data_IF_395236075073
#
_entry.id   IF_395236075073
#
_cell.length_a   1.000
_cell.length_b   1.000
_cell.length_c   1.000
_cell.angle_alpha   90.00
_cell.angle_beta   90.00
_cell.angle_gamma   90.00
#
_symmetry.space_group_name_H-M   'P 1'
#
loop_
_entity.id
_entity.type
_entity.pdbx_description
1 polymer ?
#
# COMPACT_ATOMS: atom_id res chain seq x y z
N UNK A 1 -15.47 -15.61 -10.65
CA UNK A 1 -15.08 -14.35 -10.75
C UNK A 1 -13.49 -15.06 -11.20
N UNK A 2 -13.06 -13.91 -12.21
CA UNK A 2 -11.65 -14.04 -12.77
C UNK A 2 -11.03 -12.65 -12.27
N UNK A 3 -10.18 -12.90 -10.87
CA UNK A 3 -9.75 -11.72 -10.80
C UNK A 3 -8.58 -11.22 -11.94
N UNK A 4 -8.43 -9.88 -12.02
CA UNK A 4 -7.08 -9.49 -12.64
C UNK A 4 -5.97 -9.82 -11.65
N UNK A 5 -5.14 -9.96 -12.86
CA UNK A 5 -3.79 -10.56 -11.91
C UNK A 5 -3.20 -9.23 -10.95
N UNK A 6 -3.19 -7.99 -11.83
CA UNK A 6 -2.54 -7.06 -10.92
C UNK A 6 -3.09 -6.59 -9.70
N UNK A 7 -4.58 -7.00 -9.37
CA UNK A 7 -5.55 -6.70 -8.19
C UNK A 7 -4.85 -7.69 -7.42
N UNK A 8 -4.21 -8.71 -7.33
CA UNK A 8 -3.55 -10.26 -6.54
C UNK A 8 -2.51 -9.51 -5.89
N UNK A 9 -1.73 -9.42 -6.92
CA UNK A 9 -0.35 -8.26 -6.69
C UNK A 9 -0.65 -7.27 -5.71
N UNK A 10 -1.60 -6.23 -6.45
CA UNK A 10 -1.91 -5.05 -5.48
C UNK A 10 -2.26 -5.79 -4.23
N UNK A 11 -3.68 -6.42 -4.04
CA UNK A 11 -3.34 -6.80 -2.69
C UNK A 11 -2.21 -7.22 -1.98
N UNK A 12 -1.20 -8.42 -2.04
CA UNK A 12 -0.26 -9.02 -1.48
C UNK A 12 0.89 -7.68 -1.02
N UNK A 13 1.06 -6.79 -2.12
CA UNK A 13 1.91 -6.01 -1.97
C UNK A 13 1.43 -4.85 -0.89
N UNK A 14 0.28 -4.54 -1.42
CA UNK A 14 -0.15 -3.10 -0.19
C UNK A 14 -0.36 -4.05 1.17
N UNK A 15 -1.12 -5.24 1.11
CA UNK A 15 -1.24 -5.81 2.82
C UNK A 15 0.07 -6.17 3.44
N UNK A 16 1.08 -6.60 2.51
CA UNK A 16 2.50 -7.04 2.97
C UNK A 16 3.19 -5.96 4.02
N UNK A 17 3.07 -4.67 2.84
CA UNK A 17 3.80 -3.55 3.25
C UNK A 17 3.00 -2.82 4.42
N UNK A 18 1.42 -2.69 4.67
CA UNK A 18 1.20 -1.85 5.58
C UNK A 18 1.16 -3.26 6.65
N UNK A 19 1.01 -4.50 6.61
CA UNK A 19 1.79 -5.43 7.78
C UNK A 19 2.72 -5.32 8.37
N UNK A 20 3.95 -4.78 7.73
CA UNK A 20 5.09 -4.77 7.86
C UNK A 20 5.04 -3.18 8.77
N UNK A 21 4.67 -2.23 8.22
CA UNK A 21 4.62 -1.04 8.97
C UNK A 21 4.08 -0.68 10.62
N UNK A 22 2.94 -1.80 10.65
CA UNK A 22 2.07 -1.83 11.30
C UNK A 22 2.71 -2.62 12.84
N UNK A 23 3.61 -3.60 12.17
CA UNK A 23 4.31 -4.52 13.34
C UNK A 23 5.50 -3.66 13.35
N UNK A 24 6.04 -2.68 12.66
CA UNK A 24 7.55 -2.21 12.79
C UNK A 24 7.03 -1.06 13.93
N UNK A 25 5.70 -0.28 13.74
CA UNK A 25 5.63 0.63 14.76
C UNK A 25 5.12 -0.11 16.06
N UNK A 26 4.40 -0.91 16.32
CA UNK A 26 4.16 -1.73 17.56
C UNK A 26 5.77 -2.46 18.10
N UNK A 27 6.47 -2.76 17.37
CA UNK A 27 8.14 -3.23 17.85
C UNK A 27 8.88 -2.03 18.94
N UNK A 28 8.42 -0.54 18.19
CA UNK A 28 8.96 0.74 18.54
C UNK A 28 8.37 1.01 20.41
N UNK A 29 7.06 1.27 20.12
CA UNK A 29 6.18 1.19 21.16
C UNK A 29 6.26 0.16 21.62
N UNK A 30 6.39 -0.99 21.89
CA UNK A 30 6.27 -2.14 22.67
C UNK A 30 7.88 -1.85 23.44
N UNK A 31 8.54 -0.91 23.26
CA UNK A 31 10.30 -1.36 23.32
C UNK A 31 11.63 -1.93 22.73
N UNK A 32 11.05 -2.72 22.45
CA UNK A 32 11.88 -3.72 21.18
C UNK A 32 12.44 -3.79 20.06
N UNK A 33 12.81 -2.44 19.60
CA UNK A 33 12.99 -1.38 18.71
C UNK A 33 13.25 -0.07 19.20
N UNK A 34 14.98 -0.06 18.99
CA UNK A 34 14.96 1.63 19.02
C UNK A 34 14.42 2.52 18.09
N UNK A 35 14.21 3.51 18.57
CA UNK A 35 13.69 4.60 17.49
C UNK A 35 14.65 4.79 16.25
N UNK A 36 14.46 5.30 15.30
CA UNK A 36 15.48 5.31 14.27
C UNK A 36 16.55 3.94 13.99
N UNK A 37 16.53 3.07 14.28
CA UNK A 37 17.78 2.09 14.47
C UNK A 37 17.36 1.38 12.97
N UNK A 38 18.80 1.53 12.45
CA UNK A 38 18.80 1.03 11.09
C UNK A 38 17.79 -0.31 10.57
N UNK A 39 17.61 -1.09 11.25
CA UNK A 39 16.36 -2.42 11.19
C UNK A 39 14.97 -1.37 10.71
N UNK A 40 14.60 -0.59 12.04
CA UNK A 40 13.63 0.11 11.88
C UNK A 40 13.41 0.87 10.30
N UNK A 41 14.83 2.07 9.88
CA UNK A 41 14.35 2.54 8.36
C UNK A 41 14.41 1.58 7.51
N UNK A 42 15.36 0.51 7.16
CA UNK A 42 15.56 -0.43 5.98
C UNK A 42 13.65 -1.08 5.99
N UNK A 43 13.52 -1.90 7.20
CA UNK A 43 12.31 -2.47 7.30
C UNK A 43 10.78 -1.33 6.72
N UNK A 44 10.96 0.01 7.28
CA UNK A 44 10.11 0.75 6.83
C UNK A 44 10.13 1.51 5.21
N UNK A 45 11.94 1.53 4.64
CA UNK A 45 11.83 1.84 3.55
C UNK A 45 11.21 0.78 2.91
N UNK A 46 11.51 -0.84 3.05
CA UNK A 46 10.72 -1.86 2.51
C UNK A 46 9.39 -2.15 2.47
N UNK A 47 8.89 -1.24 3.52
CA UNK A 47 7.31 -0.83 3.27
C UNK A 47 6.68 -0.33 2.50
N UNK A 48 7.55 1.06 2.41
CA UNK A 48 7.75 2.10 1.22
C UNK A 48 7.55 1.26 -0.20
N UNK A 49 8.65 0.62 -0.31
CA UNK A 49 8.90 0.06 -1.46
C UNK A 49 7.52 -0.82 -2.21
N UNK A 50 7.34 -1.83 -1.00
CA UNK A 50 6.13 -2.54 -1.33
C UNK A 50 4.68 -2.00 -1.82
N UNK A 51 4.04 -0.74 -0.42
CA UNK A 51 3.11 0.04 -0.79
C UNK A 51 3.26 0.64 -2.63
N UNK A 52 4.48 1.37 -2.61
CA UNK A 52 4.56 2.01 -4.42
C UNK A 52 4.40 1.29 -5.28
N UNK A 53 5.21 -0.37 -4.83
CA UNK A 53 4.67 -1.30 -5.84
C UNK A 53 3.32 -1.62 -5.97
N UNK A 54 2.89 -2.25 -4.65
CA UNK A 54 1.53 -2.39 -5.06
C UNK A 54 0.37 -1.20 -5.71
N UNK A 55 0.63 -0.14 -5.37
CA UNK A 55 -0.07 0.98 -5.91
C UNK A 55 -0.21 1.10 -7.57
N UNK A 56 1.03 1.14 -8.10
CA UNK A 56 1.40 1.23 -9.30
C UNK A 56 0.98 -0.42 -9.91
N UNK A 57 0.80 -1.22 -9.67
CA UNK A 57 0.38 -2.55 -9.86
C UNK A 57 -1.14 -2.49 -9.97
N UNK A 58 -1.78 -1.62 -9.16
CA UNK A 58 -3.42 -1.59 -9.25
C UNK A 58 -4.00 -0.45 -10.72
N UNK A 59 -2.82 0.11 -11.66
CA UNK A 59 -3.18 0.47 -12.65
C UNK A 59 -2.60 -0.02 -13.72
N UNK A 60 -2.23 -1.40 -14.12
CA UNK A 60 -2.00 -1.93 -14.98
C UNK A 60 -2.69 -3.13 -15.49
N UNK A 61 -4.31 -2.63 -14.99
CA UNK A 61 -5.67 -3.19 -15.32
C UNK A 61 -6.10 -2.41 -15.69
N UNK A 62 -6.10 -1.13 -15.95
CA UNK A 62 -6.80 -0.29 -16.42
C UNK A 62 -6.81 0.03 -17.88
N UNK A 63 -7.73 -0.16 -18.83
CA UNK A 63 -7.98 -0.32 -19.91
C UNK A 63 -8.08 1.15 -20.76
N UNK A 64 -7.91 2.51 -19.57
CA UNK A 64 -8.21 3.70 -19.87
C UNK A 64 -7.59 4.79 -18.89
N UNK A 65 -5.93 4.33 -18.95
CA UNK A 65 -5.39 5.12 -17.62
C UNK A 65 -5.73 6.44 -17.41
N UNK A 66 -5.84 7.37 -18.59
CA UNK A 66 -5.68 8.75 -18.36
C UNK A 66 -7.11 8.88 -17.81
N UNK A 67 -8.21 7.83 -17.64
CA UNK A 67 -9.35 8.14 -17.03
C UNK A 67 -9.50 7.79 -15.40
N UNK A 68 -8.26 7.30 -14.97
CA UNK A 68 -7.76 6.42 -13.55
C UNK A 68 -8.11 7.26 -12.12
N UNK A 69 -8.51 8.45 -12.45
CA UNK A 69 -8.48 9.57 -11.45
C UNK A 69 -10.22 9.34 -11.38
N UNK A 70 -10.88 8.78 -12.08
CA UNK A 70 -12.14 8.24 -11.84
C UNK A 70 -12.28 7.23 -10.97
N UNK A 71 -11.38 6.51 -10.52
CA UNK A 71 -11.32 5.50 -9.15
C UNK A 71 -11.23 6.12 -7.70
N UNK A 72 -11.28 7.22 -7.22
CA UNK A 72 -10.81 7.99 -6.60
C UNK A 72 -12.72 8.70 -6.24
N UNK A 73 -13.58 7.95 -7.12
CA UNK A 73 -14.62 8.75 -7.21
C UNK A 73 -15.78 8.12 -5.90
N UNK A 74 -15.74 7.05 -6.19
CA UNK A 74 -16.45 6.04 -5.60
C UNK A 74 -15.94 5.36 -4.08
N UNK A 75 -15.23 6.50 -3.50
CA UNK A 75 -14.64 6.00 -2.30
C UNK A 75 -15.94 5.23 -0.77
N UNK A 76 -16.78 5.68 -1.13
CA UNK A 76 -17.95 4.97 -0.55
C UNK A 76 -18.16 4.08 -0.41
N UNK A 77 -18.43 3.32 -1.78
CA UNK A 77 -19.00 2.03 -1.86
C UNK A 77 -17.83 1.11 -2.50
N UNK A 78 -16.18 1.64 -2.83
CA UNK A 78 -15.65 0.30 -3.58
C UNK A 78 -14.11 0.50 -2.57
N UNK A 79 -14.17 -0.39 -2.14
CA UNK A 79 -12.79 -0.97 -1.41
C UNK A 79 -11.78 -0.11 -2.10
N UNK A 80 -11.22 -0.80 -3.36
CA UNK A 80 -10.16 -0.34 -4.12
C UNK A 80 -10.25 1.52 -4.16
N UNK A 81 -11.57 1.84 -4.58
CA UNK A 81 -10.96 3.40 -4.28
C UNK A 81 -10.56 4.35 -2.94
N UNK A 82 -10.62 3.05 -1.73
CA UNK A 82 -10.19 4.04 -0.42
C UNK A 82 -8.88 3.33 -0.48
N UNK A 83 -8.49 2.37 -0.89
CA UNK A 83 -6.78 1.90 -1.04
C UNK A 83 -6.22 3.39 -1.83
N UNK A 84 -6.44 3.23 -3.33
CA UNK A 84 -6.39 4.86 -4.30
C UNK A 84 -6.03 5.95 -3.64
N UNK A 85 -6.82 6.24 -2.35
CA UNK A 85 -6.66 7.68 -1.38
C UNK A 85 -6.06 7.48 -0.40
N UNK A 86 -6.29 6.69 0.31
CA UNK A 86 -5.25 6.57 1.32
C UNK A 86 -4.01 6.01 1.47
N UNK A 87 -3.72 4.79 0.64
CA UNK A 87 -2.34 5.00 0.05
C UNK A 87 -1.42 6.17 -0.45
N UNK A 88 -1.47 6.57 -1.34
CA UNK A 88 -0.71 7.91 -1.53
C UNK A 88 -0.95 8.92 -0.56
N UNK A 89 -1.79 9.41 0.47
CA UNK A 89 -1.91 10.12 1.47
C UNK A 89 -0.63 9.81 2.53
N UNK A 90 -0.53 8.63 2.55
CA UNK A 90 0.52 7.84 3.42
C UNK A 90 1.53 7.53 3.51
N UNK A 91 2.05 7.66 2.21
CA UNK A 91 3.13 7.45 1.79
C UNK A 91 3.92 8.07 0.86
N UNK A 92 4.08 9.68 1.43
CA UNK A 92 4.38 10.63 0.74
C UNK A 92 4.76 11.70 2.13
#
# INVERSE_FOLDING_TARGET
MNPAWSVVFFTVLAGFGQGLAVVLALAVLAGGLAPASPFLLSGLALSMALLMAGLAASFLHLGHPLRAWRAAAMWRTSWLSREVIVLPAFIG
#
